data_IF_933331457646
#
_entry.id   IF_933331457646
#
_cell.length_a   1.000
_cell.length_b   1.000
_cell.length_c   1.000
_cell.angle_alpha   90.00
_cell.angle_beta   90.00
_cell.angle_gamma   90.00
#
_symmetry.space_group_name_H-M   'P 1'
#
loop_
_entity.id
_entity.type
_entity.pdbx_description
1 polymer ?
#
# COMPACT_ATOMS: atom_id res chain seq x y z
N UNK A 1 5.92 1.03 -13.33
CA UNK A 1 5.49 1.46 -12.68
C UNK A 1 4.58 1.03 -11.80
N UNK A 2 4.65 0.51 -10.28
CA UNK A 2 3.72 -0.35 -9.43
C UNK A 2 2.60 0.77 -8.75
N UNK A 3 1.36 0.44 -8.70
CA UNK A 3 0.38 0.88 -7.71
C UNK A 3 -0.04 0.03 -7.21
N UNK A 4 -0.52 0.68 -5.80
CA UNK A 4 -0.78 0.05 -4.76
C UNK A 4 -1.86 0.26 -3.97
N UNK A 5 -2.74 0.10 -3.57
CA UNK A 5 -4.25 0.34 -2.98
C UNK A 5 -4.40 -0.36 -1.44
N UNK A 6 -4.40 0.60 -0.42
CA UNK A 6 -4.79 0.28 1.28
C UNK A 6 -5.87 0.50 1.44
N UNK A 7 -6.33 0.00 2.30
CA UNK A 7 -7.61 0.43 3.60
C UNK A 7 -7.81 0.27 5.04
N UNK A 8 -6.47 1.20 5.09
CA UNK A 8 -6.43 1.90 6.41
C UNK A 8 -6.70 3.13 7.19
N UNK A 9 -7.65 2.80 8.14
CA UNK A 9 -7.53 4.38 9.00
C UNK A 9 -6.74 4.91 10.15
N UNK A 10 -5.60 4.52 10.17
CA UNK A 10 -4.85 4.83 10.86
C UNK A 10 -4.16 5.91 10.94
N UNK A 11 -3.31 7.09 11.48
CA UNK A 11 -3.35 8.66 11.08
C UNK A 11 -1.99 8.53 10.30
N UNK A 12 -2.33 8.73 9.26
CA UNK A 12 -1.92 8.93 8.11
C UNK A 12 -0.04 9.34 7.83
N UNK A 13 0.22 10.19 8.63
CA UNK A 13 1.88 10.45 8.47
C UNK A 13 2.53 9.57 9.34
N UNK A 14 2.01 9.39 10.50
CA UNK A 14 2.49 8.00 11.00
C UNK A 14 2.90 6.78 10.57
N UNK A 15 1.59 6.29 10.20
CA UNK A 15 1.54 5.14 9.01
C UNK A 15 2.37 5.19 7.89
N UNK A 16 2.41 6.46 6.98
CA UNK A 16 3.18 6.69 6.12
C UNK A 16 4.72 6.32 6.42
N UNK A 17 5.32 7.65 7.68
CA UNK A 17 7.04 7.37 8.01
C UNK A 17 7.36 5.63 8.42
N UNK A 18 6.28 4.88 8.62
CA UNK A 18 6.51 3.92 9.61
C UNK A 18 7.12 2.66 8.30
N UNK A 19 5.58 3.14 7.75
CA UNK A 19 5.29 1.93 6.61
C UNK A 19 6.86 2.36 5.43
N UNK A 20 7.21 3.93 4.81
CA UNK A 20 8.44 3.58 4.33
C UNK A 20 9.79 3.33 5.26
N UNK A 21 10.07 3.52 6.41
CA UNK A 21 10.92 3.30 7.01
C UNK A 21 11.06 1.18 7.11
N UNK A 22 9.91 0.49 7.27
CA UNK A 22 9.54 -0.84 7.38
C UNK A 22 9.91 -1.12 6.08
N UNK A 23 9.21 -0.84 4.78
CA UNK A 23 9.88 -1.02 3.68
C UNK A 23 11.11 -1.13 3.06
N UNK A 24 11.42 0.27 3.39
CA UNK A 24 12.99 0.60 3.27
C UNK A 24 13.32 0.93 1.58
N UNK A 25 12.13 1.59 0.71
CA UNK A 25 12.23 1.10 -0.60
C UNK A 25 13.43 2.08 -1.36
N UNK A 26 14.70 1.31 -1.86
CA UNK A 26 15.81 1.57 -2.96
C UNK A 26 15.61 3.26 -3.73
N UNK A 27 13.94 3.49 -3.88
CA UNK A 27 14.28 4.99 -4.84
C UNK A 27 12.77 5.38 -3.55
N UNK A 28 12.33 5.35 -2.66
CA UNK A 28 10.95 5.67 -2.28
C UNK A 28 9.79 4.97 -2.45
N UNK A 29 8.65 5.46 -1.56
CA UNK A 29 7.61 5.66 -2.37
C UNK A 29 6.63 6.84 -2.35
N UNK A 30 5.74 6.85 -3.55
CA UNK A 30 5.07 8.33 -3.88
C UNK A 30 3.92 7.87 -2.61
N UNK A 31 3.02 8.26 -1.61
CA UNK A 31 1.89 7.87 -1.05
C UNK A 31 0.79 9.25 -1.56
N UNK A 32 -0.22 8.48 -1.70
CA UNK A 32 -1.13 9.96 -1.85
C UNK A 32 -2.69 9.69 -1.52
N UNK A 33 -3.36 9.81 -0.60
CA UNK A 33 -4.34 9.85 -0.12
C UNK A 33 -5.89 10.11 -1.32
N UNK A 34 -6.67 9.27 -1.27
CA UNK A 34 -7.48 9.19 -3.03
C UNK A 34 -8.86 9.36 -2.17
N UNK A 35 -8.96 8.94 -0.89
CA UNK A 35 -10.81 9.48 -0.24
C UNK A 35 -11.39 8.44 0.26
N UNK A 36 -12.54 8.48 1.59
CA UNK A 36 -12.80 6.58 1.51
C UNK A 36 -11.71 6.45 2.35
N UNK A 37 -10.92 6.54 3.14
CA UNK A 37 -9.70 5.93 3.99
C UNK A 37 -9.31 5.40 3.17
N UNK A 38 -8.66 5.39 1.75
CA UNK A 38 -8.09 4.66 1.07
C UNK A 38 -6.74 6.09 0.67
N UNK A 39 -5.84 4.57 0.46
CA UNK A 39 -4.46 5.53 0.16
C UNK A 39 -3.71 4.73 -0.89
N UNK A 40 -3.02 5.48 -2.05
CA UNK A 40 -2.59 4.98 -3.09
C UNK A 40 -0.79 5.39 -2.86
N UNK A 41 -0.01 3.63 -3.22
CA UNK A 41 1.09 3.41 -2.98
C UNK A 41 1.74 3.62 -4.99
N UNK A 42 2.41 4.63 -5.20
CA UNK A 42 3.19 3.98 -5.92
C UNK A 42 4.53 3.77 -5.90
N UNK A 43 5.49 2.50 -6.22
CA UNK A 43 6.65 2.11 -6.47
C UNK A 43 7.06 2.62 -7.43
N UNK A 44 8.29 2.57 -7.57
CA UNK A 44 8.97 3.11 -8.71
C UNK A 44 9.70 2.57 -9.27
N UNK A 45 10.25 0.73 -8.74
CA UNK A 45 10.46 -0.62 -8.55
C UNK A 45 9.63 -1.48 -8.37
N UNK A 46 9.56 -2.01 -9.33
CA UNK A 46 8.80 -3.44 -9.40
C UNK A 46 9.21 -4.52 -8.13
N UNK A 47 10.93 -4.47 -7.70
CA UNK A 47 11.17 -4.78 -6.64
C UNK A 47 10.63 -4.57 -5.45
N UNK A 48 10.22 -2.93 -4.99
CA UNK A 48 10.20 -2.83 -4.16
C UNK A 48 8.60 -3.10 -4.15
N UNK A 49 7.42 -3.24 -5.11
CA UNK A 49 6.52 -3.63 -4.92
C UNK A 49 6.38 -5.17 -4.75
N UNK A 50 7.17 -6.17 -5.09
CA UNK A 50 7.50 -7.37 -5.02
C UNK A 50 7.61 -7.75 -3.37
N UNK A 51 8.55 -7.09 -3.18
CA UNK A 51 9.08 -7.67 -1.34
C UNK A 51 7.83 -7.01 -0.42
N UNK A 52 7.08 -5.85 -1.15
CA UNK A 52 5.78 -5.52 -0.05
C UNK A 52 4.51 -6.42 -0.51
N UNK A 53 4.38 -6.77 -1.63
CA UNK A 53 3.41 -8.27 -2.07
C UNK A 53 3.63 -9.67 -1.26
N UNK A 54 4.95 -9.45 -0.65
CA UNK A 54 5.80 -10.96 -0.67
C UNK A 54 6.38 -11.00 0.69
N UNK A 55 6.14 -10.39 1.00
CA UNK A 55 6.69 -9.87 2.84
C UNK A 55 5.56 -10.33 3.76
N UNK A 56 5.66 -10.51 4.97
CA UNK A 56 5.07 -10.47 6.24
C UNK A 56 5.93 -9.98 7.48
N UNK A 57 5.05 -9.26 8.28
CA UNK A 57 3.42 -9.24 8.68
C UNK A 57 2.97 -7.74 8.26
N UNK A 58 2.12 -8.13 7.07
CA UNK A 58 0.79 -7.29 6.95
C UNK A 58 0.05 -6.22 8.28
N UNK A 59 0.56 -6.77 9.43
CA UNK A 59 -0.13 -6.18 10.89
C UNK A 59 0.93 -5.11 11.08
N UNK A 60 0.17 -3.89 11.19
CA UNK A 60 0.74 -2.66 11.36
C UNK A 60 0.06 -2.30 12.63
N UNK A 61 0.82 -1.94 13.77
CA UNK A 61 0.56 -1.55 14.84
C UNK A 61 -1.08 -2.21 15.20
N UNK A 62 -0.41 -3.36 15.27
CA UNK A 62 -2.16 -4.31 15.39
C UNK A 62 -3.20 -4.46 14.45
N UNK A 63 -3.38 -3.32 13.38
CA UNK A 63 -4.13 -3.69 12.17
C UNK A 63 -3.78 -4.14 10.91
N UNK A 64 -4.13 -4.70 10.29
CA UNK A 64 -4.29 -5.44 9.33
C UNK A 64 -4.45 -4.45 8.18
N UNK A 65 -3.24 -4.50 7.14
CA UNK A 65 -3.09 -3.20 5.98
C UNK A 65 -3.77 -4.35 4.95
N UNK A 66 -4.73 -4.06 4.00
CA UNK A 66 -4.94 -4.81 2.74
C UNK A 66 -4.21 -4.16 1.81
N UNK A 67 -3.79 -4.78 0.31
CA UNK A 67 -3.38 -4.38 -0.10
C UNK A 67 -3.77 -4.97 -1.58
N UNK A 68 -3.86 -4.67 -2.98
CA UNK A 68 -4.24 -4.43 -4.11
C UNK A 68 -3.42 -3.64 -5.06
N UNK A 69 -2.73 -4.85 -5.96
CA UNK A 69 -1.72 -4.10 -7.38
C UNK A 69 -3.19 -3.78 -8.13
N UNK A 70 -2.93 -2.55 -8.65
CA UNK A 70 -3.57 -1.72 -9.50
C UNK A 70 -3.41 -2.04 -10.88
N UNK A 71 -4.12 -2.39 -11.93
CA UNK A 71 -3.97 -2.18 -13.27
C UNK A 71 -3.99 -1.61 -13.78
N UNK A 72 -3.80 -1.21 -15.15
CA UNK A 72 -3.97 -0.05 -16.05
C UNK A 72 -4.97 0.52 -16.10
N UNK A 73 -6.73 -0.14 -16.02
CA UNK A 73 -7.29 0.57 -16.69
C UNK A 73 -8.27 0.28 -14.79
N UNK A 74 -7.93 0.43 -14.01
CA UNK A 74 -8.55 -0.05 -12.16
C UNK A 74 -8.82 1.20 -12.25
N UNK A 75 -10.09 1.58 -11.97
CA UNK A 75 -10.78 2.49 -10.55
C UNK A 75 -10.40 2.30 -9.86
N UNK A 76 -9.26 3.02 -8.92
CA UNK A 76 -9.03 2.93 -7.00
C UNK A 76 -10.19 2.97 -6.41
N UNK A 77 -10.91 3.84 -6.84
CA UNK A 77 -12.09 4.05 -5.73
C UNK A 77 -13.10 2.11 -5.80
N UNK A 78 -13.57 1.97 -6.82
CA UNK A 78 -14.16 0.92 -7.41
C UNK A 78 -13.80 -0.47 -7.10
N UNK A 79 -12.45 -0.05 -6.93
CA UNK A 79 -11.33 -1.96 -6.66
C UNK A 79 -12.23 -2.06 -5.15
N UNK A 80 -12.62 -3.46 -4.75
CA UNK A 80 -13.18 -4.48 -3.65
C UNK A 80 -11.95 -4.44 -3.05
N UNK A 81 -11.39 -3.90 -1.84
CA UNK A 81 -9.87 -4.47 -0.61
C UNK A 81 -10.73 -5.13 -0.40
N UNK A 82 -11.57 -6.34 -0.48
CA UNK A 82 -12.14 -7.39 0.54
C UNK A 82 -11.24 -8.43 0.93
N UNK A 83 -10.04 -8.26 0.42
CA UNK A 83 -9.15 -9.48 0.02
C UNK A 83 -7.67 -9.62 0.56
N UNK A 84 -6.98 -9.75 1.37
CA UNK A 84 -5.52 -10.10 1.95
C UNK A 84 -5.02 -11.17 1.01
N UNK A 85 -4.70 -11.08 0.55
CA UNK A 85 -3.93 -12.12 -1.13
C UNK A 85 -2.63 -13.28 -0.32
N UNK A 86 -3.22 -13.28 0.63
CA UNK A 86 -2.67 -14.68 2.17
C UNK A 86 -4.03 -15.63 2.10
#
# INVERSE_FOLDING_TARGET
MGRVLTDNVVHFPLTRNTLTDLWHPLRGVAISEIGEKRHLFRFYYEIDLKRVSEGMPWMFNRHLIIFHKLEQREDPLQVPLVYSIF
#
